data_IF_247746963120
#
_entry.id   IF_247746963120
#
_cell.length_a   1.000
_cell.length_b   1.000
_cell.length_c   1.000
_cell.angle_alpha   90.00
_cell.angle_beta   90.00
_cell.angle_gamma   90.00
#
_symmetry.space_group_name_H-M   'P 1'
#
loop_
_entity.id
_entity.type
_entity.pdbx_description
1 polymer ?
#
# COMPACT_ATOMS: atom_id res chain seq x y z
N UNK A 1 22.16 -9.12 7.62
CA UNK A 1 22.69 -8.98 6.55
C UNK A 1 22.27 -9.90 5.17
N UNK A 2 21.64 -9.14 3.99
CA UNK A 2 20.79 -10.33 3.46
C UNK A 2 21.98 -11.36 2.36
N UNK A 3 21.30 -11.72 2.09
CA UNK A 3 22.27 -13.30 1.37
C UNK A 3 22.04 -12.78 -0.01
N UNK A 4 23.17 -13.32 -0.77
CA UNK A 4 23.13 -13.23 -2.20
C UNK A 4 22.04 -13.07 -3.32
N UNK A 5 21.59 -14.34 -2.81
CA UNK A 5 20.22 -14.44 -3.47
C UNK A 5 19.04 -13.77 -3.43
N UNK A 6 18.74 -13.10 -2.11
CA UNK A 6 18.30 -12.24 -1.54
C UNK A 6 18.28 -10.84 -1.71
N UNK A 7 19.49 -10.42 -2.49
CA UNK A 7 20.28 -9.51 -3.28
C UNK A 7 19.67 -9.00 -4.49
N UNK A 8 19.74 -10.23 -5.46
CA UNK A 8 19.32 -10.77 -6.67
C UNK A 8 17.95 -10.16 -6.80
N UNK A 9 17.45 -10.99 -6.43
CA UNK A 9 15.52 -10.86 -6.00
C UNK A 9 15.32 -9.49 -6.03
N UNK A 10 15.80 -8.61 -4.90
CA UNK A 10 15.11 -7.52 -4.72
C UNK A 10 15.92 -6.51 -6.31
N UNK A 11 16.73 -6.72 -6.31
CA UNK A 11 17.07 -5.87 -7.69
C UNK A 11 16.63 -6.33 -8.43
N UNK A 12 16.41 -7.38 -8.46
CA UNK A 12 15.21 -8.11 -10.20
C UNK A 12 13.79 -6.93 -9.64
N UNK A 13 13.12 -7.02 -8.56
CA UNK A 13 12.15 -6.50 -8.60
C UNK A 13 12.04 -4.87 -8.93
N UNK A 14 12.98 -4.14 -8.42
CA UNK A 14 12.92 -2.87 -8.88
C UNK A 14 13.38 -2.65 -10.35
N UNK A 15 13.84 -3.69 -11.23
CA UNK A 15 14.46 -3.87 -12.23
C UNK A 15 13.02 -3.67 -13.30
N UNK A 16 12.00 -4.89 -12.57
CA UNK A 16 10.62 -5.09 -13.74
C UNK A 16 10.20 -3.44 -12.70
N UNK A 17 9.72 -3.18 -11.66
CA UNK A 17 9.51 -1.89 -11.32
C UNK A 17 9.73 -0.83 -12.48
N UNK A 18 10.84 -0.87 -13.13
CA UNK A 18 11.31 0.37 -13.58
C UNK A 18 10.77 0.12 -15.40
N UNK A 19 10.98 -1.21 -15.47
CA UNK A 19 10.21 -1.55 -16.86
C UNK A 19 8.65 -2.14 -17.01
N UNK A 20 8.18 -1.45 -16.21
CA UNK A 20 6.66 -1.56 -16.26
C UNK A 20 6.16 -3.56 -16.08
N UNK A 21 7.03 -4.60 -15.73
CA UNK A 21 6.97 -5.63 -16.21
C UNK A 21 6.06 -6.39 -14.47
N UNK A 22 4.81 -6.17 -14.50
CA UNK A 22 3.85 -6.82 -13.49
C UNK A 22 3.95 -8.32 -13.16
N UNK A 23 3.75 -8.79 -14.33
CA UNK A 23 4.56 -10.74 -14.01
C UNK A 23 5.97 -10.50 -13.16
N UNK A 24 6.61 -10.04 -13.99
CA UNK A 24 8.12 -10.37 -13.07
C UNK A 24 8.13 -9.72 -11.82
N UNK A 25 7.74 -8.79 -11.37
CA UNK A 25 7.56 -8.50 -9.69
C UNK A 25 6.90 -9.91 -9.35
N UNK A 26 5.26 -10.13 -9.33
CA UNK A 26 4.97 -11.53 -9.30
C UNK A 26 5.44 -12.92 -8.78
N UNK A 27 6.05 -12.72 -9.74
CA UNK A 27 6.57 -14.09 -9.98
C UNK A 27 8.44 -13.63 -8.40
N UNK A 28 8.79 -12.77 -8.55
CA UNK A 28 9.78 -12.57 -7.79
C UNK A 28 9.25 -12.65 -6.37
N UNK A 29 8.06 -11.70 -6.28
CA UNK A 29 7.29 -12.23 -4.52
C UNK A 29 7.31 -13.56 -4.35
N UNK A 30 6.45 -14.52 -5.35
CA UNK A 30 6.60 -15.82 -5.07
C UNK A 30 7.64 -16.97 -4.55
N UNK A 31 9.22 -16.04 -5.68
CA UNK A 31 10.35 -16.74 -5.15
C UNK A 31 11.01 -16.37 -3.56
N UNK A 32 10.27 -15.07 -3.34
CA UNK A 32 10.82 -14.80 -1.47
C UNK A 32 9.58 -15.87 -0.54
N UNK A 33 8.72 -16.18 -0.88
CA UNK A 33 7.71 -16.60 -0.18
C UNK A 33 8.36 -18.07 -0.23
N UNK A 34 8.44 -18.72 -1.26
CA UNK A 34 8.71 -19.87 -1.31
C UNK A 34 9.78 -20.52 -0.34
N UNK A 35 11.40 -19.87 -0.80
CA UNK A 35 12.13 -19.57 0.18
C UNK A 35 12.14 -19.12 1.70
N UNK A 36 10.75 -18.70 2.09
CA UNK A 36 10.80 -17.75 3.41
C UNK A 36 11.61 -16.87 4.18
N UNK A 37 11.99 -16.10 3.28
CA UNK A 37 12.37 -14.80 3.31
C UNK A 37 11.46 -13.57 3.62
N UNK A 38 11.24 -14.18 5.27
CA UNK A 38 9.95 -12.90 5.81
C UNK A 38 10.48 -11.42 6.02
N UNK A 39 11.68 -11.22 5.53
CA UNK A 39 12.22 -9.55 6.21
C UNK A 39 12.54 -8.78 4.69
N UNK A 40 12.82 -10.00 3.63
CA UNK A 40 12.65 -9.57 2.50
C UNK A 40 11.54 -9.11 2.07
N UNK A 41 10.49 -10.14 2.08
CA UNK A 41 9.53 -10.45 1.47
C UNK A 41 8.47 -9.04 2.20
N UNK A 42 8.35 -8.07 3.09
CA UNK A 42 7.74 -7.09 3.20
C UNK A 42 8.01 -6.08 2.87
N UNK A 43 9.16 -5.49 2.45
CA UNK A 43 9.99 -4.67 2.13
C UNK A 43 9.31 -4.48 0.51
N UNK A 44 9.44 -5.75 -0.32
CA UNK A 44 9.33 -5.94 -1.81
C UNK A 44 7.58 -6.21 -1.31
N UNK A 45 6.61 -6.52 -1.22
CA UNK A 45 5.75 -6.58 -0.91
C UNK A 45 5.17 -4.81 -0.66
N UNK A 46 6.14 -4.46 0.17
CA UNK A 46 5.13 -2.45 0.35
C UNK A 46 5.40 -2.17 -1.24
N UNK A 47 6.82 -2.36 -2.05
CA UNK A 47 6.72 -1.77 -3.16
C UNK A 47 5.93 -2.33 -4.52
N UNK A 48 5.90 -3.87 -4.70
CA UNK A 48 4.37 -4.09 -5.32
C UNK A 48 3.16 -3.80 -5.17
N UNK A 49 2.88 -3.50 -3.77
CA UNK A 49 1.15 -2.64 -3.59
C UNK A 49 1.36 -1.74 -4.05
N UNK A 50 2.63 -0.91 -3.96
CA UNK A 50 2.72 0.84 -4.62
C UNK A 50 2.57 0.60 -6.10
N UNK A 51 3.00 0.01 -6.83
CA UNK A 51 3.40 -0.36 -8.13
C UNK A 51 1.91 -0.61 -8.74
N UNK A 52 1.00 -1.63 -8.16
CA UNK A 52 -0.23 -2.03 -8.83
C UNK A 52 -1.36 -1.07 -8.10
N UNK A 53 -1.02 -0.49 -6.88
CA UNK A 53 -2.10 1.24 -6.85
C UNK A 53 -1.73 1.93 -7.90
N UNK A 54 -0.55 2.27 -8.67
CA UNK A 54 -0.13 3.07 -9.55
C UNK A 54 -0.91 2.40 -10.95
N UNK A 55 -1.05 1.67 -11.05
CA UNK A 55 -1.61 0.56 -12.49
C UNK A 55 -2.95 0.82 -11.86
N UNK A 56 -3.73 1.06 -11.17
CA UNK A 56 -5.08 1.23 -10.70
C UNK A 56 -5.52 -0.16 -11.00
N UNK A 57 -4.80 -1.11 -10.39
CA UNK A 57 -5.10 -2.85 -10.52
C UNK A 57 -5.69 -3.08 -9.07
N UNK A 58 -6.27 -2.88 -8.94
CA UNK A 58 -7.13 -3.32 -7.07
C UNK A 58 -7.06 -4.68 -7.33
N UNK A 59 -7.68 -6.04 -8.01
CA UNK A 59 -7.36 -7.60 -7.37
C UNK A 59 -6.13 -7.56 -7.00
N UNK A 60 -4.92 -7.18 -7.74
CA UNK A 60 -4.26 -7.46 -7.51
C UNK A 60 -3.21 -6.54 -6.43
N UNK A 61 -3.62 -5.61 -6.51
CA UNK A 61 -2.86 -5.00 -4.90
C UNK A 61 -3.44 -5.71 -3.46
N UNK A 62 -5.19 -5.76 -3.61
CA UNK A 62 -5.76 -6.74 -2.59
C UNK A 62 -5.54 -7.94 -2.06
N UNK A 63 -4.47 -8.62 -3.06
CA UNK A 63 -4.23 -10.17 -2.88
C UNK A 63 -2.79 -9.81 -1.82
N UNK A 64 -1.92 -8.61 -2.58
CA UNK A 64 -0.80 -8.54 -1.60
C UNK A 64 -0.76 -7.47 -0.35
N UNK A 65 -2.09 -6.89 -0.42
CA UNK A 65 -2.10 -6.20 0.97
C UNK A 65 -2.57 -7.46 2.04
N UNK A 66 -3.10 -8.95 1.77
CA UNK A 66 -3.85 -9.71 2.48
C UNK A 66 -2.47 -10.33 2.51
N UNK A 67 -1.77 -10.53 1.74
CA UNK A 67 -0.47 -11.45 1.78
C UNK A 67 0.57 -10.51 2.89
N UNK A 68 0.60 -9.41 2.42
CA UNK A 68 1.76 -8.35 4.03
C UNK A 68 0.92 -8.60 5.72
N UNK A 69 -0.62 -8.64 5.30
CA UNK A 69 -0.74 -8.33 6.63
C UNK A 69 -1.16 -9.71 7.57
N UNK A 70 -0.43 -11.06 6.34
CA UNK A 70 -0.84 -12.12 6.70
C UNK A 70 0.54 -12.58 7.09
N UNK A 71 1.66 -12.50 6.53
CA UNK A 71 3.41 -12.16 6.55
C UNK A 71 3.83 -11.58 7.30
N UNK A 72 3.93 -10.31 7.74
CA UNK A 72 4.76 -9.20 8.31
C UNK A 72 3.64 -8.32 9.00
N UNK A 73 3.40 -9.17 10.22
CA UNK A 73 2.52 -8.65 11.49
C UNK A 73 3.60 -7.65 12.22
N UNK A 74 4.38 -7.55 12.24
CA UNK A 74 5.14 -6.54 13.10
C UNK A 74 5.93 -5.52 11.79
N UNK A 75 5.51 -5.65 10.69
CA UNK A 75 5.80 -4.40 9.73
C UNK A 75 4.71 -3.87 9.19
N UNK A 76 4.77 -2.20 8.87
CA UNK A 76 3.35 -1.11 8.85
C UNK A 76 3.77 -1.07 7.88
N UNK A 77 2.95 -0.95 6.79
CA UNK A 77 3.19 0.04 5.65
C UNK A 77 3.28 1.45 5.36
N UNK A 78 4.11 1.82 5.00
CA UNK A 78 4.39 3.80 5.35
C UNK A 78 3.04 4.33 5.09
N UNK A 79 3.01 5.55 5.40
CA UNK A 79 1.62 6.71 5.35
C UNK A 79 1.32 6.49 3.90
N UNK A 80 2.44 6.49 2.71
CA UNK A 80 2.10 7.04 1.70
C UNK A 80 1.99 5.64 1.06
N UNK A 81 2.17 4.56 1.22
CA UNK A 81 1.97 3.48 0.85
C UNK A 81 -0.05 3.04 1.32
N UNK A 82 -0.17 3.16 2.11
CA UNK A 82 -1.80 3.38 2.98
C UNK A 82 -2.69 4.05 2.39
N UNK A 83 -2.13 5.31 1.99
CA UNK A 83 -3.04 6.93 1.37
C UNK A 83 -3.32 6.18 0.14
N UNK A 84 -2.03 5.77 -0.74
CA UNK A 84 -2.12 5.15 -2.39
C UNK A 84 -3.31 3.94 -2.31
N UNK A 85 -3.27 3.00 -0.98
CA UNK A 85 -4.31 2.23 -1.65
C UNK A 85 -5.41 2.28 -1.20
N UNK A 86 -5.68 3.31 0.01
CA UNK A 86 -7.06 3.97 0.33
C UNK A 86 -7.43 4.44 -0.65
N UNK A 87 -6.94 5.43 -1.59
CA UNK A 87 -7.10 5.81 -2.60
C UNK A 87 -7.92 4.80 -3.71
N UNK A 88 -7.34 4.06 -3.97
CA UNK A 88 -7.72 3.01 -5.07
C UNK A 88 -8.83 2.33 -4.62
N UNK A 89 -9.44 1.70 -3.44
CA UNK A 89 -10.10 1.48 -3.21
C UNK A 89 -11.11 2.55 -3.07
N UNK A 90 -11.40 3.66 -2.81
CA UNK A 90 -11.98 4.96 -3.14
C UNK A 90 -12.52 4.93 -4.52
N UNK A 91 -11.31 5.06 -5.86
CA UNK A 91 -11.67 4.51 -7.01
C UNK A 91 -12.11 3.96 -7.50
N UNK A 92 -12.26 2.81 -6.57
CA UNK A 92 -13.75 2.35 -6.98
C UNK A 92 -14.70 1.43 -6.00
N UNK A 93 -15.47 2.64 -5.76
CA UNK A 93 -16.36 2.66 -4.58
C UNK A 93 -15.85 1.88 -3.80
N UNK A 94 -15.55 1.72 -3.12
CA UNK A 94 -15.14 0.64 -2.05
C UNK A 94 -14.49 1.83 -0.87
N UNK A 95 -16.04 2.77 -0.46
CA UNK A 95 -15.55 3.36 0.89
C UNK A 95 -15.36 2.71 2.21
N UNK A 96 -16.25 1.53 2.19
CA UNK A 96 -16.31 0.95 3.73
C UNK A 96 -14.70 -0.03 3.91
N UNK A 97 -14.42 -0.39 2.78
CA UNK A 97 -12.91 -0.86 2.74
C UNK A 97 -11.93 -0.18 3.11
N UNK A 98 -11.77 1.17 2.52
CA UNK A 98 -11.32 2.17 2.78
C UNK A 98 -11.04 2.70 3.96
N UNK A 99 -12.13 2.80 4.87
CA UNK A 99 -12.20 2.97 6.13
C UNK A 99 -12.11 2.41 7.06
N UNK A 100 -12.41 0.77 6.66
CA UNK A 100 -11.95 -0.50 7.68
C UNK A 100 -10.37 -0.54 7.67
N UNK A 101 -9.85 -0.21 6.44
CA UNK A 101 -8.73 -0.87 6.21
C UNK A 101 -7.58 0.16 6.99
N UNK A 102 -7.67 1.71 6.93
CA UNK A 102 -7.72 2.77 7.76
C UNK A 102 -7.66 2.68 9.22
N UNK A 103 -8.51 1.83 9.52
CA UNK A 103 -8.91 2.36 10.76
C UNK A 103 -7.82 1.07 11.34
N UNK A 104 -7.61 -0.08 10.86
CA UNK A 104 -6.79 -1.45 10.91
C UNK A 104 -5.29 -0.98 11.11
N UNK A 105 -4.73 0.25 10.61
CA UNK A 105 -3.53 0.79 10.32
C UNK A 105 -2.87 1.34 11.82
N UNK A 106 -2.24 0.60 12.52
CA UNK A 106 -1.15 1.48 13.43
C UNK A 106 -1.12 2.93 13.55
N UNK A 107 -0.74 4.00 14.85
CA UNK A 107 -0.83 5.24 14.75
C UNK A 107 0.44 5.36 13.65
N UNK A 108 0.47 6.01 12.45
CA UNK A 108 2.20 5.80 11.75
C UNK A 108 2.81 7.25 11.92
N UNK A 109 3.74 6.57 12.36
CA UNK A 109 4.86 8.08 12.34
C UNK A 109 5.24 8.70 11.55
N UNK A 110 5.32 10.33 11.67
CA UNK A 110 6.30 11.34 10.61
C UNK A 110 7.35 10.89 9.69
N UNK A 111 7.24 11.04 8.42
CA UNK A 111 7.88 11.90 7.77
C UNK A 111 7.29 12.28 6.34
N UNK A 112 7.69 13.41 6.37
CA UNK A 112 7.92 14.15 4.95
C UNK A 112 5.64 14.60 5.19
N UNK A 113 5.82 15.98 5.59
CA UNK A 113 4.82 16.55 5.38
C UNK A 113 3.96 16.69 4.04
N UNK A 114 5.21 17.51 2.86
CA UNK A 114 4.38 17.99 2.23
C UNK A 114 3.66 17.09 0.73
N UNK A 115 4.54 16.23 0.86
CA UNK A 115 3.94 15.13 -0.29
C UNK A 115 2.66 14.32 0.58
N UNK A 116 2.60 14.19 1.47
CA UNK A 116 1.46 13.72 2.21
C UNK A 116 -0.12 14.50 2.47
N UNK A 117 0.27 15.63 2.20
CA UNK A 117 -0.92 16.64 2.29
C UNK A 117 -1.19 16.69 0.76
N UNK A 118 -0.62 16.70 -0.04
CA UNK A 118 -1.37 16.58 -1.79
C UNK A 118 -1.97 14.90 -2.20
N UNK A 119 -1.25 13.87 -1.30
CA UNK A 119 -1.78 12.36 -1.38
C UNK A 119 -3.10 12.34 -0.56
N UNK A 120 -3.27 13.10 0.59
CA UNK A 120 -4.60 13.27 1.39
C UNK A 120 -5.83 13.89 0.80
N UNK A 121 -5.46 15.06 -0.03
CA UNK A 121 -6.36 15.89 -0.71
C UNK A 121 -7.33 15.28 -1.86
N UNK A 122 -6.08 14.05 -2.48
CA UNK A 122 -6.18 12.78 -3.49
C UNK A 122 -7.32 12.11 -2.90
N UNK A 123 -6.87 11.33 -1.69
CA UNK A 123 -8.02 10.63 -1.54
C UNK A 123 -9.44 11.46 -0.83
N UNK A 124 -9.17 12.65 -0.08
CA UNK A 124 -10.67 13.48 0.03
C UNK A 124 -11.50 13.78 -1.42
N UNK A 125 -10.77 13.63 -2.08
CA UNK A 125 -11.29 14.16 -3.86
C UNK A 125 -11.65 13.37 -4.13
N UNK A 126 -11.32 11.76 -4.07
CA UNK A 126 -11.60 10.49 -4.86
C UNK A 126 -12.98 10.16 -3.51
N UNK A 127 -13.24 10.17 -2.30
CA UNK A 127 -14.02 9.98 -1.56
C UNK A 127 -15.13 10.79 -1.82
N UNK A 128 -15.17 12.84 -1.91
CA UNK A 128 -16.15 13.68 -2.49
C UNK A 128 -16.73 12.69 -3.43
N UNK A 129 -16.15 12.19 -4.93
CA UNK A 129 -17.12 11.33 -5.79
C UNK A 129 -17.92 10.23 -5.58
N UNK A 130 -17.49 10.09 -4.53
CA UNK A 130 -18.69 8.97 -3.72
C UNK A 130 -20.21 9.38 -3.29
N UNK A 131 -20.10 10.80 -3.32
CA UNK A 131 -21.40 11.87 -2.92
C UNK A 131 -21.84 11.62 -1.34
N UNK A 132 -20.81 10.52 -0.40
CA UNK A 132 -21.40 10.48 0.56
C UNK A 132 -21.00 10.76 1.89
N UNK A 133 -21.47 12.18 1.99
CA UNK A 133 -20.97 13.14 2.87
C UNK A 133 -21.08 12.93 3.92
N UNK A 134 -21.06 11.96 4.98
CA UNK A 134 -20.86 11.25 6.28
C UNK A 134 -19.76 10.75 6.07
N UNK A 135 -19.76 9.31 5.01
CA UNK A 135 -18.64 8.55 5.17
C UNK A 135 -17.10 9.47 4.83
N UNK A 136 -17.38 10.35 4.28
CA UNK A 136 -16.42 11.81 4.03
C UNK A 136 -15.63 12.48 5.38
N UNK A 137 -16.91 12.66 6.17
CA UNK A 137 -16.79 13.53 7.57
C UNK A 137 -15.73 12.32 8.54
N UNK A 138 -16.30 10.81 8.48
CA UNK A 138 -15.51 9.95 8.70
C UNK A 138 -13.83 9.76 8.76
N UNK A 139 -14.22 9.75 7.10
CA UNK A 139 -12.38 9.51 6.44
C UNK A 139 -11.51 10.65 7.14
N UNK A 140 -12.15 12.01 6.71
CA UNK A 140 -11.23 12.61 7.44
C UNK A 140 -10.75 13.05 8.95
N UNK A 141 -11.67 12.61 9.66
CA UNK A 141 -11.77 12.65 11.33
C UNK A 141 -10.46 11.48 11.65
N UNK A 142 -10.75 10.11 10.78
CA UNK A 142 -9.90 9.23 10.80
C UNK A 142 -7.97 9.27 10.52
N UNK A 143 -8.69 10.22 9.22
CA UNK A 143 -6.93 10.90 8.84
C UNK A 143 -6.27 11.51 9.91
N UNK A 144 -7.10 12.57 10.55
CA UNK A 144 -6.74 13.32 11.10
C UNK A 144 -6.49 12.54 13.02
N UNK A 145 -6.84 11.73 13.03
CA UNK A 145 -6.56 11.12 14.59
C UNK A 145 -5.34 9.86 14.26
N UNK A 146 -5.39 9.78 13.21
CA UNK A 146 -3.98 8.79 12.65
C UNK A 146 -2.57 9.44 12.19
N UNK A 147 -3.08 10.99 12.63
CA UNK A 147 -1.85 11.97 12.25
C UNK A 147 -1.50 11.91 10.78
N UNK A 148 -2.47 11.93 9.59
CA UNK A 148 -1.73 11.85 8.60
C UNK A 148 -2.31 13.67 7.92
N UNK A 149 -3.29 13.84 9.21
CA UNK A 149 -3.58 15.71 9.00
C UNK A 149 -3.17 16.43 9.85
#
# INVERSE_FOLDING_TARGET
SFSFEQQVVRNDIRKFIQSDDGEGILRSIETIRENGWTHCLSENLADAINFFCDKNDLETAEKLVDCHSSNCQFDSLDKWKVLKYIRLLLDHDRMDDALKFLDAQPALRDREKACLERLVDRVLSSANRTGNREKIGMLREMLKTKKFL
#
